data_IF_248882532641
#
_entry.id   IF_248882532641
#
_cell.length_a   1.000
_cell.length_b   1.000
_cell.length_c   1.000
_cell.angle_alpha   90.00
_cell.angle_beta   90.00
_cell.angle_gamma   90.00
#
_symmetry.space_group_name_H-M   'P 1'
#
loop_
_entity.id
_entity.type
_entity.pdbx_description
1 polymer ?
#
# COMPACT_ATOMS: atom_id res chain seq x y z
N UNK A 1 -23.49 6.31 -26.74
CA UNK A 1 -22.72 6.23 -25.72
C UNK A 1 -21.54 5.62 -26.11
N UNK A 2 -20.34 5.76 -26.10
CA UNK A 2 -19.09 4.33 -26.01
C UNK A 2 -18.33 4.82 -24.83
N UNK A 3 -18.04 3.86 -23.91
CA UNK A 3 -17.37 3.87 -23.02
C UNK A 3 -16.19 3.47 -23.65
N UNK A 4 -14.44 3.92 -23.67
CA UNK A 4 -13.37 3.00 -23.84
C UNK A 4 -12.95 2.35 -22.58
N UNK A 5 -12.84 0.91 -22.58
CA UNK A 5 -13.02 -0.31 -21.86
C UNK A 5 -11.53 -0.78 -21.61
N UNK A 6 -10.58 -0.66 -22.62
CA UNK A 6 -9.10 -0.96 -23.08
C UNK A 6 -8.30 0.54 -22.35
N UNK A 7 -8.35 1.87 -22.24
CA UNK A 7 -7.63 2.76 -21.71
C UNK A 7 -8.41 3.54 -20.72
N UNK A 8 -8.93 2.78 -19.61
CA UNK A 8 -9.54 3.79 -18.74
C UNK A 8 -8.98 4.88 -17.82
N UNK A 9 -9.01 5.66 -17.66
CA UNK A 9 -8.47 7.18 -16.91
C UNK A 9 -7.62 6.34 -15.33
N UNK A 10 -6.68 7.10 -15.09
CA UNK A 10 -6.40 7.14 -13.64
C UNK A 10 -7.17 6.88 -12.42
N UNK A 11 -7.67 8.08 -12.77
CA UNK A 11 -8.58 8.19 -11.78
C UNK A 11 -9.92 7.42 -11.41
N UNK A 12 -10.42 6.62 -12.43
CA UNK A 12 -11.50 6.06 -12.65
C UNK A 12 -10.98 4.48 -11.96
N UNK A 13 -10.00 4.39 -12.38
CA UNK A 13 -9.19 2.89 -11.57
C UNK A 13 -8.82 2.92 -10.12
N UNK A 14 -8.49 4.35 -9.87
CA UNK A 14 -8.07 4.51 -8.40
C UNK A 14 -9.59 4.49 -7.58
N UNK A 15 -10.48 5.23 -7.95
CA UNK A 15 -12.22 4.82 -7.28
C UNK A 15 -12.83 3.56 -7.60
N UNK A 16 -12.22 2.55 -8.41
CA UNK A 16 -12.86 1.13 -8.34
C UNK A 16 -12.14 0.63 -7.34
N UNK A 17 -13.41 -0.70 -7.09
CA UNK A 17 -12.34 -1.91 -6.10
C UNK A 17 -11.59 -2.65 -6.94
N UNK A 18 -10.65 -2.79 -5.76
CA UNK A 18 -9.17 -3.39 -6.23
C UNK A 18 -9.35 -4.60 -7.31
N UNK A 19 -10.51 -5.54 -6.70
CA UNK A 19 -10.77 -6.49 -7.91
C UNK A 19 -11.52 -6.13 -8.91
N UNK A 20 -11.74 -5.12 -9.31
CA UNK A 20 -12.69 -4.56 -10.28
C UNK A 20 -12.02 -3.97 -11.62
N UNK A 21 -11.12 -3.37 -10.85
CA UNK A 21 -9.95 -2.68 -12.07
C UNK A 21 -9.74 -3.14 -13.74
N UNK A 22 -9.33 -2.63 -14.67
CA UNK A 22 -9.41 -3.69 -15.78
C UNK A 22 -8.51 -4.25 -15.61
N UNK A 23 -7.01 -3.97 -14.38
CA UNK A 23 -6.12 -5.33 -14.30
C UNK A 23 -6.26 -5.47 -12.67
N UNK A 24 -6.61 -6.44 -12.47
CA UNK A 24 -6.30 -6.23 -10.58
C UNK A 24 -5.15 -5.97 -9.62
N UNK A 25 -4.92 -5.20 -9.16
CA UNK A 25 -4.05 -4.57 -8.37
C UNK A 25 -4.44 -4.35 -6.73
N UNK A 26 -3.27 -4.85 -5.94
CA UNK A 26 -3.26 -4.23 -4.30
C UNK A 26 -3.64 -3.01 -4.13
N UNK A 27 -4.08 -2.37 -3.52
CA UNK A 27 -4.03 -0.95 -2.58
C UNK A 27 -2.64 -1.17 -1.39
N UNK A 28 -2.66 -2.17 -0.73
CA UNK A 28 -1.76 -2.30 0.39
C UNK A 28 -0.09 -2.07 -0.49
N UNK A 29 0.83 -1.96 0.56
CA UNK A 29 2.12 -1.23 0.28
C UNK A 29 3.29 -1.59 1.31
N UNK A 30 4.54 -1.36 1.37
CA UNK A 30 5.15 -1.75 2.17
C UNK A 30 5.86 -0.01 2.30
N UNK A 31 6.62 0.36 3.79
CA UNK A 31 6.65 1.61 4.00
C UNK A 31 8.00 1.53 4.65
N UNK A 32 8.69 2.21 4.98
CA UNK A 32 10.05 2.53 5.78
C UNK A 32 10.01 3.57 6.79
N UNK A 33 9.82 2.87 7.91
CA UNK A 33 9.03 3.67 9.03
C UNK A 33 10.39 3.96 9.79
N UNK A 34 10.75 5.34 10.46
CA UNK A 34 12.17 5.65 10.93
C UNK A 34 12.04 5.72 12.96
N UNK A 35 11.78 4.96 13.45
CA UNK A 35 12.26 5.01 14.81
C UNK A 35 12.36 6.14 15.36
N UNK A 36 11.85 7.20 16.31
CA UNK A 36 12.65 8.01 16.45
C UNK A 36 13.65 7.98 17.87
N UNK A 37 14.11 6.87 18.50
CA UNK A 37 14.41 6.65 19.78
C UNK A 37 16.40 6.35 18.81
N UNK A 38 16.05 5.27 18.06
CA UNK A 38 17.05 4.28 17.36
C UNK A 38 17.45 4.88 15.91
N UNK A 39 16.54 5.48 15.11
CA UNK A 39 17.23 6.14 14.13
C UNK A 39 17.09 4.99 13.17
N UNK A 40 16.97 3.52 12.94
CA UNK A 40 17.01 2.67 12.61
C UNK A 40 15.51 2.63 11.38
N UNK A 41 15.82 2.30 10.34
CA UNK A 41 14.78 1.99 9.38
C UNK A 41 14.36 0.56 9.17
N UNK A 42 13.05 0.38 9.48
CA UNK A 42 12.03 -0.73 9.43
C UNK A 42 11.01 -1.09 8.20
N UNK A 43 11.20 -2.06 6.98
CA UNK A 43 10.23 -2.10 6.50
C UNK A 43 9.34 -2.36 7.15
N UNK A 44 7.71 -2.03 7.10
CA UNK A 44 6.06 -2.14 7.37
C UNK A 44 5.36 -2.21 6.46
N UNK A 45 4.75 -3.96 6.48
CA UNK A 45 3.53 -3.24 5.37
C UNK A 45 2.54 -2.90 5.89
N UNK A 46 1.71 -2.03 4.82
CA UNK A 46 0.46 -1.14 5.56
C UNK A 46 -0.88 -1.48 6.09
N UNK A 47 -0.65 -3.17 6.02
CA UNK A 47 -2.07 -3.55 6.67
C UNK A 47 -1.72 -5.31 7.64
N UNK A 48 -0.41 -4.56 7.98
CA UNK A 48 0.08 -5.41 9.08
C UNK A 48 -0.69 -6.41 9.86
N UNK A 49 -0.96 -7.26 10.32
CA UNK A 49 -1.77 -8.20 11.30
C UNK A 49 -0.81 -8.48 12.58
N UNK A 50 0.55 -8.44 12.53
CA UNK A 50 1.36 -8.63 13.93
C UNK A 50 1.86 -7.15 14.13
N UNK A 51 1.92 -7.01 15.54
CA UNK A 51 2.79 -5.99 15.63
C UNK A 51 4.27 -5.95 15.35
N UNK A 52 4.82 -4.68 15.09
CA UNK A 52 5.92 -4.48 14.26
C UNK A 52 6.70 -3.89 15.14
N UNK A 53 7.79 -4.38 15.97
CA UNK A 53 8.55 -3.85 17.13
C UNK A 53 10.08 -3.99 16.27
N UNK A 54 10.40 -2.84 16.73
CA UNK A 54 11.62 -1.68 16.48
C UNK A 54 12.52 -3.19 16.72
N UNK A 55 13.67 -3.66 16.06
CA UNK A 55 14.69 -4.40 16.38
C UNK A 55 15.57 -3.99 17.44
N UNK A 56 15.95 -2.96 17.15
CA UNK A 56 17.13 -2.10 18.18
C UNK A 56 16.13 -1.66 19.59
N UNK A 57 15.24 -1.34 20.06
CA UNK A 57 15.00 -0.79 21.12
C UNK A 57 13.83 -1.48 21.63
N UNK A 58 13.13 -2.54 20.74
CA UNK A 58 11.92 -2.98 21.57
C UNK A 58 10.72 -2.48 21.91
N UNK A 59 10.63 -1.47 21.43
CA UNK A 59 9.39 -0.56 21.67
C UNK A 59 8.73 -0.04 20.28
#
# INVERSE_FOLDING_TARGET
>A
LAVDLLNPSHALELKTHKLKRLVQSPNSYFMDVKCPGCVQITTVFSHAQTVVMCSSCAN
#
